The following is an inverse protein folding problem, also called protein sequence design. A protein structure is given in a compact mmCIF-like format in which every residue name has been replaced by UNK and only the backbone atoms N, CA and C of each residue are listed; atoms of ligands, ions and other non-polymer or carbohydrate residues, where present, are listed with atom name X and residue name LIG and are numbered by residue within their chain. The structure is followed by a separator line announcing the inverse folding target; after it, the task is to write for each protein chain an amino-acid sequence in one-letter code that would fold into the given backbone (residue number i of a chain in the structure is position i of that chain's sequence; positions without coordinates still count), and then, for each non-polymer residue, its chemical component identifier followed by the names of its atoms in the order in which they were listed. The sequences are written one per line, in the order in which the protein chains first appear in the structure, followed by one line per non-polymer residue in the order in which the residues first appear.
data_IF_220790400708
#
_entry.id   IF_220790400708
#
_cell.length_a   1.000
_cell.length_b   1.000
_cell.length_c   1.000
_cell.angle_alpha   90.00
_cell.angle_beta   90.00
_cell.angle_gamma   90.00
#
_symmetry.space_group_name_H-M   'P 1'
#
loop_
_entity.id
_entity.type
_entity.pdbx_description
1 polymer ?
#
# COMPACT_ATOMS: atom_id res chain seq x y z
N UNK A 1 17.15 -20.22 4.94
CA UNK A 1 16.70 -18.94 4.94
C UNK A 1 16.09 -18.98 3.59
N UNK A 2 14.29 -18.84 3.97
CA UNK A 2 13.51 -18.81 2.70
C UNK A 2 13.78 -18.30 1.35
N UNK A 3 14.52 -17.25 1.13
CA UNK A 3 15.56 -16.76 0.49
C UNK A 3 16.46 -16.95 -0.13
N UNK A 4 17.40 -17.81 0.31
CA UNK A 4 18.36 -18.47 -0.18
C UNK A 4 17.83 -19.90 -0.93
N UNK A 5 16.50 -20.56 -0.31
CA UNK A 5 16.02 -21.54 -0.87
C UNK A 5 15.18 -21.40 -2.00
N UNK A 6 14.84 -20.12 -2.37
CA UNK A 6 14.48 -19.41 -3.33
C UNK A 6 15.41 -18.92 -4.56
N UNK A 7 16.40 -18.59 -3.92
CA UNK A 7 17.58 -18.65 -5.09
C UNK A 7 17.83 -20.12 -5.37
N UNK A 8 18.15 -20.75 -5.01
CA UNK A 8 18.67 -22.23 -5.02
C UNK A 8 17.73 -23.41 -6.11
N UNK A 9 16.55 -22.54 -6.37
CA UNK A 9 15.43 -23.25 -7.57
C UNK A 9 15.76 -22.60 -8.98
N UNK A 10 15.21 -23.19 -9.40
CA UNK A 10 15.55 -22.88 -11.19
C UNK A 10 14.87 -22.15 -11.54
N UNK A 11 14.59 -21.40 -12.74
CA UNK A 11 13.50 -20.67 -13.13
C UNK A 11 12.48 -21.00 -13.64
N UNK A 12 12.47 -21.84 -14.20
CA UNK A 12 11.04 -22.65 -14.27
C UNK A 12 10.64 -23.59 -13.05
N UNK A 13 11.10 -23.86 -11.53
CA UNK A 13 10.51 -24.11 -10.46
C UNK A 13 9.98 -22.53 -9.60
N UNK A 14 10.61 -21.59 -9.89
CA UNK A 14 10.33 -20.07 -9.65
C UNK A 14 8.80 -19.84 -10.87
N UNK A 15 8.72 -20.01 -11.75
CA UNK A 15 7.36 -19.84 -12.63
C UNK A 15 6.55 -20.61 -12.30
N UNK A 16 6.79 -21.80 -11.85
CA UNK A 16 5.75 -22.75 -11.62
C UNK A 16 5.56 -22.47 -10.54
N UNK A 17 6.02 -22.01 -9.27
CA UNK A 17 5.41 -21.44 -7.83
C UNK A 17 4.63 -20.17 -8.05
N UNK A 18 5.16 -19.17 -8.96
CA UNK A 18 4.48 -17.74 -9.40
C UNK A 18 3.15 -17.80 -9.69
N UNK A 19 3.13 -18.95 -11.05
CA UNK A 19 1.62 -19.35 -11.84
C UNK A 19 0.54 -20.36 -10.87
N UNK A 20 1.69 -21.32 -10.16
CA UNK A 20 0.42 -21.60 -8.89
C UNK A 20 -0.60 -20.78 -7.81
N UNK A 21 0.72 -19.84 -7.18
CA UNK A 21 0.02 -18.76 -6.80
C UNK A 21 -1.02 -17.54 -7.27
N UNK A 22 -1.02 -17.49 -9.15
CA UNK A 22 -1.81 -17.07 -9.71
C UNK A 22 -0.89 -15.51 -10.39
N UNK A 23 0.61 -15.26 -9.67
CA UNK A 23 1.26 -14.49 -10.39
C UNK A 23 1.29 -14.71 -11.82
N UNK A 24 2.07 -13.96 -12.60
CA UNK A 24 2.55 -13.59 -13.93
C UNK A 24 4.26 -13.98 -12.99
N UNK A 25 5.03 -14.06 -14.14
CA UNK A 25 6.29 -14.76 -13.96
C UNK A 25 6.94 -13.60 -14.66
N UNK A 26 7.14 -12.35 -14.32
CA UNK A 26 7.51 -10.90 -14.83
C UNK A 26 9.42 -11.15 -14.14
N UNK A 27 10.35 -10.37 -15.24
CA UNK A 27 11.47 -9.41 -14.86
C UNK A 27 12.39 -11.02 -14.72
N UNK A 28 13.51 -10.98 -14.41
CA UNK A 28 14.74 -11.91 -13.94
C UNK A 28 14.42 -12.60 -12.91
N UNK A 29 15.50 -13.86 -12.83
CA UNK A 29 15.15 -14.52 -12.10
C UNK A 29 15.36 -13.90 -10.34
N UNK A 30 15.81 -13.40 -10.20
CA UNK A 30 16.05 -12.08 -8.98
C UNK A 30 15.13 -11.54 -8.54
N UNK A 31 13.72 -11.01 -9.61
CA UNK A 31 12.54 -10.53 -9.21
C UNK A 31 11.55 -11.57 -9.16
N UNK A 32 11.74 -12.88 -9.41
CA UNK A 32 10.84 -14.01 -9.19
C UNK A 32 10.42 -14.51 -7.70
N UNK A 33 12.32 -14.50 -7.21
CA UNK A 33 12.95 -14.74 -6.06
C UNK A 33 12.07 -13.62 -5.28
N UNK A 34 12.23 -12.71 -5.46
CA UNK A 34 11.62 -11.30 -4.45
C UNK A 34 10.53 -11.43 -4.21
N UNK A 35 10.12 -11.67 -5.93
CA UNK A 35 8.09 -11.91 -5.75
C UNK A 35 7.33 -12.85 -4.61
N UNK A 36 8.16 -14.19 -4.61
CA UNK A 36 7.78 -15.02 -3.93
C UNK A 36 8.04 -15.39 -2.53
N UNK A 37 9.24 -14.52 -1.80
CA UNK A 37 9.85 -14.39 -0.91
C UNK A 37 9.19 -13.34 -0.24
N UNK A 38 8.16 -12.13 -1.15
CA UNK A 38 7.49 -11.48 -0.19
C UNK A 38 5.94 -12.29 0.22
N UNK A 39 5.45 -13.08 -1.05
CA UNK A 39 4.52 -13.68 -0.70
C UNK A 39 3.84 -14.50 0.27
N UNK A 40 5.80 -15.12 0.53
CA UNK A 40 5.38 -16.00 1.61
C UNK A 40 5.51 -15.15 2.92
N UNK A 41 5.97 -14.27 2.85
CA UNK A 41 6.10 -13.31 3.93
C UNK A 41 4.85 -13.23 4.41
N UNK A 42 3.92 -12.63 3.26
CA UNK A 42 2.55 -12.20 3.54
C UNK A 42 1.92 -13.23 3.71
N UNK A 43 1.72 -14.75 3.52
CA UNK A 43 1.31 -16.23 3.72
C UNK A 43 1.92 -15.85 5.53
N UNK A 44 2.80 -16.60 5.57
CA UNK A 44 3.23 -16.40 7.00
C UNK A 44 2.03 -15.51 8.00
N UNK A 45 2.10 -14.13 7.36
CA UNK A 45 2.05 -12.97 8.61
C UNK A 45 0.84 -12.79 8.91
N UNK A 46 -0.13 -13.76 7.87
CA UNK A 46 -1.99 -13.88 7.63
C UNK A 46 -1.68 -14.97 8.33
N UNK A 47 -1.27 -16.03 8.55
CA UNK A 47 -1.48 -17.24 9.05
C UNK A 47 -0.91 -16.91 10.51
N UNK A 48 -0.11 -16.46 10.77
CA UNK A 48 0.04 -15.83 12.35
C UNK A 48 -1.14 -15.27 12.64
N UNK A 49 -1.53 -13.67 11.96
CA UNK A 49 -2.81 -13.25 12.11
C UNK A 49 -3.99 -14.28 12.69
N UNK A 50 -3.95 -15.03 11.80
CA UNK A 50 -5.02 -16.07 11.92
C UNK A 50 -4.98 -16.23 13.60
N UNK A 51 -3.57 -17.95 13.58
CA UNK A 51 -3.47 -17.73 14.58
C UNK A 51 -3.60 -16.94 16.67
N UNK A 52 -3.40 -15.64 16.05
CA UNK A 52 -3.52 -15.47 17.17
C UNK A 52 -4.87 -14.58 17.69
N UNK A 53 -5.93 -14.17 16.20
CA UNK A 53 -7.54 -14.65 16.41
C UNK A 53 -8.11 -15.50 16.79
N UNK A 54 -7.37 -16.90 16.25
CA UNK A 54 -7.23 -18.10 16.98
C UNK A 54 -7.51 -18.27 18.26
N UNK A 55 -6.46 -17.46 18.98
CA UNK A 55 -6.06 -17.88 20.10
C UNK A 55 -7.00 -16.89 21.29
N UNK A 56 -7.61 -16.15 20.87
CA UNK A 56 -8.65 -15.43 21.64
C UNK A 56 -9.76 -16.05 21.99
N UNK A 57 -10.73 -15.95 23.34
CA UNK A 57 -11.09 -16.11 23.74
C UNK A 57 -13.28 -15.48 22.87
N UNK A 58 -13.81 -16.52 22.35
CA UNK A 58 -15.10 -15.93 21.60
C UNK A 58 -15.73 -14.64 21.92
N UNK A 59 -15.54 -14.52 23.37
CA UNK A 59 -16.66 -12.56 24.08
C UNK A 59 -15.76 -12.00 23.46
N UNK A 60 -14.57 -11.67 23.55
CA UNK A 60 -13.34 -11.03 22.80
C UNK A 60 -13.57 -10.67 21.69
N UNK A 61 -13.45 -11.78 20.47
CA UNK A 61 -13.86 -12.01 19.40
C UNK A 61 -15.08 -11.34 18.83
N UNK A 62 -16.21 -11.78 19.61
CA UNK A 62 -17.92 -10.85 19.61
C UNK A 62 -17.86 -9.33 19.84
N UNK A 63 -17.02 -8.76 20.81
CA UNK A 63 -16.93 -7.75 21.58
C UNK A 63 -16.41 -6.85 20.25
N UNK A 64 -15.04 -7.37 19.33
CA UNK A 64 -14.64 -6.43 18.60
C UNK A 64 -14.67 -6.54 17.26
N UNK A 65 -15.64 -7.59 17.13
CA UNK A 65 -16.77 -7.72 15.49
C UNK A 65 -17.54 -6.50 15.91
N UNK A 66 -18.55 -6.13 17.03
CA UNK A 66 -19.46 -5.47 17.09
C UNK A 66 -18.88 -4.40 17.09
N UNK A 67 -17.98 -4.12 17.34
CA UNK A 67 -17.11 -2.45 17.69
C UNK A 67 -16.62 -2.07 16.04
N UNK A 68 -16.79 -2.91 14.91
CA UNK A 68 -16.57 -3.04 13.52
C UNK A 68 -18.37 -2.93 12.88
N UNK A 69 -19.14 -3.11 13.71
CA UNK A 69 -20.40 -3.35 13.04
C UNK A 69 -20.39 -4.74 12.18
N UNK A 70 -19.09 -5.30 12.40
CA UNK A 70 -19.32 -7.08 11.70
C UNK A 70 -20.14 -8.18 12.79
N UNK A 71 -21.08 -8.78 11.74
CA UNK A 71 -22.24 -10.17 12.21
C UNK A 71 -20.72 -10.91 13.09
N UNK A 72 -21.37 -11.65 14.31
CA UNK A 72 -21.32 -12.71 15.40
C UNK A 72 -21.74 -14.23 14.45
N UNK A 73 -20.23 -15.18 14.79
CA UNK A 73 -21.01 -16.29 14.38
C UNK A 73 -20.42 -17.43 14.98
N UNK A 74 -19.77 -18.35 13.88
CA UNK A 74 -18.97 -19.78 14.28
C UNK A 74 -17.73 -19.05 14.18
N UNK A 75 -16.69 -19.57 16.01
CA UNK A 75 -15.46 -18.79 15.59
C UNK A 75 -14.70 -18.71 14.40
N UNK A 76 -14.49 -19.58 13.30
CA UNK A 76 -13.79 -19.63 12.27
C UNK A 76 -14.93 -18.55 11.86
N UNK A 77 -15.78 -18.66 11.36
CA UNK A 77 -16.46 -17.02 10.11
C UNK A 77 -16.18 -15.86 11.15
N UNK A 78 -16.26 -15.63 11.94
CA UNK A 78 -16.19 -14.51 12.74
C UNK A 78 -14.47 -14.45 12.61
N UNK A 79 -13.53 -15.14 12.59
CA UNK A 79 -12.26 -14.65 12.42
C UNK A 79 -11.93 -14.50 10.42
N UNK A 80 -12.42 -14.90 9.77
CA UNK A 80 -12.92 -15.25 8.34
C UNK A 80 -13.32 -13.76 8.01
N UNK A 81 -14.41 -13.40 8.88
CA UNK A 81 -15.37 -11.90 8.82
C UNK A 81 -14.27 -10.61 9.25
N UNK A 82 -13.01 -10.79 9.94
CA UNK A 82 -12.49 -10.14 10.42
C UNK A 82 -10.98 -9.66 9.89
N UNK A 83 -10.70 -10.61 8.96
CA UNK A 83 -9.59 -10.69 8.12
C UNK A 83 -10.31 -10.11 6.85
N UNK A 84 -10.77 -10.38 6.75
CA UNK A 84 -11.88 -9.84 5.02
C UNK A 84 -11.76 -8.01 5.20
N UNK A 85 -12.35 -8.05 6.96
CA UNK A 85 -12.61 -6.32 7.04
C UNK A 85 -11.53 -5.96 6.87
N UNK A 86 -10.14 -6.48 7.27
CA UNK A 86 -8.72 -6.14 7.21
C UNK A 86 -7.92 -5.68 5.77
N UNK A 87 -8.73 -6.86 5.09
CA UNK A 87 -8.25 -6.53 3.21
C UNK A 87 -9.07 -5.76 3.02
N UNK A 88 -10.34 -5.40 3.17
CA UNK A 88 -11.13 -4.10 2.65
C UNK A 88 -10.55 -2.67 3.19
N UNK A 89 -9.99 -2.63 4.42
CA UNK A 89 -9.45 -1.52 4.98
C UNK A 89 -7.83 -1.11 3.90
N UNK A 90 -7.69 -2.18 3.89
CA UNK A 90 -6.05 -1.96 3.58
C UNK A 90 -6.07 -1.61 1.92
N UNK A 91 -7.09 -2.08 1.19
CA UNK A 91 -7.47 -1.86 -0.17
C UNK A 91 -8.38 -0.27 -0.41
N UNK A 92 -8.95 -0.13 0.70
CA UNK A 92 -9.77 1.51 0.65
C UNK A 92 -8.79 2.47 0.95
N UNK A 93 -7.54 2.27 1.88
CA UNK A 93 -6.38 3.42 2.23
C UNK A 93 -5.54 3.29 0.62
N UNK A 94 -5.27 2.13 0.50
CA UNK A 94 -4.35 1.84 -0.87
C UNK A 94 -4.72 2.46 -1.78
N UNK A 95 -6.38 2.36 -2.52
CA UNK A 95 -6.99 2.95 -3.30
C UNK A 95 -7.07 4.28 -3.30
N UNK A 96 -6.66 5.05 -1.63
CA UNK A 96 -7.09 6.29 -1.55
C UNK A 96 -5.41 6.84 -1.92
N UNK A 97 -4.25 6.35 -1.66
CA UNK A 97 -3.31 7.00 -1.85
C UNK A 97 -3.16 6.70 -3.21
N UNK A 98 -3.15 6.02 -3.95
CA UNK A 98 -3.26 5.83 -5.14
C UNK A 98 -3.85 7.22 -5.91
N UNK A 99 -5.19 7.63 -5.91
CA UNK A 99 -6.14 8.69 -5.74
C UNK A 99 -5.06 9.72 -5.89
N UNK A 100 -4.59 10.05 -4.31
CA UNK A 100 -3.59 11.26 -4.15
C UNK A 100 -2.58 11.21 -4.95
N UNK A 101 -1.68 10.30 -5.55
CA UNK A 101 -0.29 10.49 -6.52
C UNK A 101 -1.26 10.82 -7.39
N UNK A 102 -2.03 10.63 -8.20
CA UNK A 102 -3.04 10.63 -9.33
C UNK A 102 -3.15 11.88 -9.61
N UNK A 103 -3.86 12.37 -8.69
CA UNK A 103 -3.73 14.39 -8.15
C UNK A 103 -2.72 14.95 -7.85
N UNK A 104 -1.96 14.34 -7.62
CA UNK A 104 -0.54 15.16 -7.30
C UNK A 104 0.37 15.02 -8.44
N UNK A 105 0.63 14.11 -9.13
CA UNK A 105 1.25 13.75 -10.71
C UNK A 105 -0.13 14.95 -11.79
N UNK A 106 -1.35 15.13 -11.64
CA UNK A 106 -2.07 15.72 -12.64
C UNK A 106 -1.01 17.54 -12.35
N UNK A 107 -1.31 17.84 -11.03
CA UNK A 107 -1.06 19.20 -10.69
C UNK A 107 0.24 19.20 -10.71
N UNK A 108 1.73 18.18 -10.61
CA UNK A 108 2.97 18.78 -10.73
C UNK A 108 2.79 19.03 -12.84
N UNK A 109 2.17 17.57 -13.14
CA UNK A 109 1.79 18.15 -15.07
C UNK A 109 1.59 19.97 -15.01
N UNK A 110 0.64 20.42 -14.41
CA UNK A 110 0.23 21.77 -14.89
C UNK A 110 0.96 23.33 -14.22
N UNK A 111 1.93 22.41 -13.53
CA UNK A 111 2.84 23.75 -12.74
C UNK A 111 4.31 23.59 -13.58
N UNK A 112 4.38 22.58 -14.30
CA UNK A 112 5.47 22.18 -15.18
C UNK A 112 5.24 23.01 -16.35
N UNK A 113 3.96 23.52 -16.70
CA UNK A 113 3.48 24.16 -18.01
C UNK A 113 4.00 25.73 -17.30
N UNK A 114 4.00 25.94 -16.02
CA UNK A 114 3.97 27.54 -15.86
C UNK A 114 5.44 28.12 -15.61
N UNK A 115 5.69 29.46 -15.74
CA UNK A 115 6.96 29.74 -15.72
C UNK A 115 7.59 30.01 -14.22
N UNK A 116 8.91 29.77 -14.28
CA UNK A 116 9.81 30.08 -13.02
C UNK A 116 9.32 31.02 -12.43
N UNK A 117 9.19 32.17 -12.76
CA UNK A 117 8.06 33.49 -12.39
C UNK A 117 6.87 33.00 -11.68
N UNK A 118 6.12 33.03 -12.17
CA UNK A 118 4.93 32.79 -12.10
C UNK A 118 4.48 31.54 -10.54
N UNK A 119 5.72 30.36 -10.79
CA UNK A 119 5.96 29.34 -9.95
C UNK A 119 6.63 30.45 -8.09
N UNK A 120 7.32 31.26 -8.16
CA UNK A 120 7.65 32.12 -7.19
C UNK A 120 6.78 32.54 -6.72
N UNK A 121 5.76 33.34 -7.72
CA UNK A 121 5.07 34.23 -6.98
C UNK A 121 3.40 33.56 -6.04
N UNK A 122 3.41 32.11 -6.81
CA UNK A 122 2.28 31.27 -5.92
C UNK A 122 3.07 30.44 -5.26
N UNK A 123 4.45 30.25 -4.65
CA UNK A 123 4.96 29.93 -3.28
C UNK A 123 4.87 31.41 -2.73
N UNK A 124 4.95 32.33 -2.85
CA UNK A 124 4.86 33.94 -2.10
C UNK A 124 3.57 33.96 -1.74
N UNK A 125 2.40 33.81 -2.17
CA UNK A 125 1.08 33.77 -1.80
C UNK A 125 0.80 33.00 -1.27
N UNK A 126 1.33 31.56 -0.91
CA UNK A 126 0.92 30.73 0.25
C UNK A 126 1.58 30.68 0.74
N UNK A 127 2.59 32.01 1.40
CA UNK A 127 3.78 32.21 2.55
C UNK A 127 4.48 30.71 2.14
N UNK A 128 4.83 30.09 1.19
CA UNK A 128 6.09 29.04 1.26
C UNK A 128 7.69 29.18 1.31
N UNK A 129 8.59 28.71 1.79
CA UNK A 129 9.78 29.11 1.41
C UNK A 129 10.19 28.73 -0.07
N UNK A 130 10.69 29.56 -0.99
CA UNK A 130 11.32 29.26 -2.04
C UNK A 130 12.06 27.84 -2.55
N UNK A 131 11.93 27.20 -3.07
CA UNK A 131 12.21 26.04 -3.51
C UNK A 131 13.51 26.23 -4.20
N UNK A 132 14.74 25.94 -4.81
CA UNK A 132 15.85 26.03 -5.18
C UNK A 132 15.04 25.52 -6.60
N UNK A 133 15.29 26.37 -7.73
CA UNK A 133 15.71 26.38 -9.07
C UNK A 133 13.45 25.84 -9.63
N UNK A 134 13.35 26.45 -10.64
CA UNK A 134 12.03 25.70 -10.89
C UNK A 134 11.49 24.10 -10.60
N UNK A 135 12.43 23.13 -10.47
CA UNK A 135 11.85 21.84 -10.02
C UNK A 135 11.24 21.77 -8.04
N UNK A 136 12.14 22.56 -7.16
CA UNK A 136 12.00 22.74 -6.08
C UNK A 136 10.97 23.64 -5.45
N UNK A 137 10.31 24.49 -6.57
CA UNK A 137 9.09 25.10 -6.28
C UNK A 137 7.86 24.54 -6.97
N UNK A 138 8.33 23.22 -7.79
CA UNK A 138 7.11 22.55 -8.12
C UNK A 138 6.89 21.56 -6.66
N UNK A 139 7.84 21.11 -6.15
CA UNK A 139 7.78 20.10 -4.88
C UNK A 139 7.48 20.96 -4.25
N UNK A 140 7.34 22.18 -3.55
CA UNK A 140 7.38 22.87 -1.99
C UNK A 140 5.88 23.13 -2.47
N UNK A 141 4.98 23.36 -3.65
CA UNK A 141 3.78 23.85 -3.95
C UNK A 141 3.02 22.70 -3.82
N UNK A 142 3.78 21.18 -4.35
CA UNK A 142 3.10 20.04 -4.29
C UNK A 142 2.64 19.41 -2.59
N UNK A 143 3.71 19.54 -1.95
CA UNK A 143 4.17 19.39 -0.27
C UNK A 143 2.96 20.20 0.43
N UNK A 144 2.59 21.42 -0.02
CA UNK A 144 1.80 22.47 0.58
C UNK A 144 0.24 21.83 0.54
N UNK A 145 -0.29 21.52 -1.11
CA UNK A 145 -1.02 20.83 -1.53
C UNK A 145 -1.58 19.78 -0.58
N UNK A 146 -0.57 18.70 -0.37
CA UNK A 146 -0.44 17.41 0.49
C UNK A 146 -0.95 17.94 1.95
N UNK A 147 -0.22 18.95 2.47
CA UNK A 147 -0.17 19.36 4.21
C UNK A 147 -1.65 19.79 4.30
N UNK A 148 -2.45 20.87 2.96
CA UNK A 148 -3.24 21.45 3.52
C UNK A 148 -4.70 20.77 3.02
N UNK A 149 -4.66 19.18 2.88
CA UNK A 149 -5.87 18.94 2.17
C UNK A 149 -5.78 19.19 0.52
N UNK A 150 -5.56 19.57 0.05
CA UNK A 150 -5.75 20.08 -1.27
C UNK A 150 -6.32 19.01 -2.57
N UNK A 151 -5.74 18.01 -2.03
CA UNK A 151 -5.31 16.83 -2.85
C UNK A 151 -6.38 15.40 -2.07
N UNK A 152 -7.17 16.03 -1.19
CA UNK A 152 -7.76 14.56 -0.26
C UNK A 152 -9.45 14.45 -0.76
#
# INVERSE_FOLDING_TARGET
SKRKELKAMSVDELKKALSKQGLEAAGKKDDMVETLYQVQLLEEALAARKNDLRALPIDVLKKQLAGRGLAAGKKEDMIDAWLAHEAKLVEAATGYETKIEEVLAKMKAELETKTANDLKDMCADKNLKLGVGKEGRIETLLEDARAHGEVD
#
